data_IF_838162222651
#
_entry.id   IF_838162222651
#
_cell.length_a   1.000
_cell.length_b   1.000
_cell.length_c   1.000
_cell.angle_alpha   90.00
_cell.angle_beta   90.00
_cell.angle_gamma   90.00
#
_symmetry.space_group_name_H-M   'P 1'
#
loop_
_entity.id
_entity.type
_entity.pdbx_description
1 polymer ?
#
# COMPACT_ATOMS: atom_id res chain seq x y z
N UNK A 1 37.97 14.26 -25.23
CA UNK A 1 37.02 13.95 -25.09
C UNK A 1 36.12 14.59 -24.08
N UNK A 2 35.62 15.34 -23.77
CA UNK A 2 35.08 16.44 -22.98
C UNK A 2 33.60 15.87 -22.74
N UNK A 3 33.31 14.94 -21.40
CA UNK A 3 31.45 14.52 -21.29
C UNK A 3 30.71 15.49 -21.45
N UNK A 4 29.94 15.36 -21.98
CA UNK A 4 28.78 16.22 -22.13
C UNK A 4 28.45 16.72 -20.79
N UNK A 5 28.53 17.69 -20.29
CA UNK A 5 27.72 18.40 -19.25
C UNK A 5 26.35 17.88 -19.71
N UNK A 6 25.66 17.35 -18.44
CA UNK A 6 24.32 17.01 -18.14
C UNK A 6 23.39 18.19 -18.45
N UNK A 7 22.12 18.56 -18.90
CA UNK A 7 21.55 19.30 -18.94
C UNK A 7 21.51 20.03 -17.23
N UNK A 8 21.26 21.38 -16.74
CA UNK A 8 21.13 22.01 -15.90
C UNK A 8 19.78 22.00 -14.85
N UNK A 9 18.89 21.64 -15.87
CA UNK A 9 17.47 21.24 -15.48
C UNK A 9 17.59 19.55 -14.81
N UNK A 10 18.17 18.66 -15.27
CA UNK A 10 18.09 17.17 -14.60
C UNK A 10 18.80 17.29 -13.26
N UNK A 11 20.00 18.53 -13.14
CA UNK A 11 20.38 18.38 -11.43
C UNK A 11 19.45 19.20 -10.50
N UNK A 12 18.40 20.19 -10.99
CA UNK A 12 17.33 20.46 -10.55
C UNK A 12 16.30 19.62 -9.80
N UNK A 13 15.81 18.82 -10.78
CA UNK A 13 14.80 17.84 -10.58
C UNK A 13 15.20 17.04 -9.62
N UNK A 14 17.22 16.09 -9.63
CA UNK A 14 17.54 15.18 -8.94
C UNK A 14 17.58 16.04 -7.49
N UNK A 15 17.90 17.28 -7.24
CA UNK A 15 17.45 18.11 -5.94
C UNK A 15 16.29 17.74 -5.74
N UNK A 16 14.98 18.22 -6.25
CA UNK A 16 14.00 18.24 -5.69
C UNK A 16 13.61 16.48 -5.97
N UNK A 17 13.80 15.60 -6.27
CA UNK A 17 13.42 14.36 -6.13
C UNK A 17 13.99 13.88 -4.49
N UNK A 18 15.55 14.21 -4.23
CA UNK A 18 16.52 14.11 -3.22
C UNK A 18 15.63 14.62 -1.93
N UNK A 19 15.40 16.10 -1.65
CA UNK A 19 14.76 16.22 -0.63
C UNK A 19 12.90 15.74 -1.01
N UNK A 20 12.42 15.58 -1.72
CA UNK A 20 11.27 14.93 -1.21
C UNK A 20 10.92 13.96 -1.00
N UNK A 21 12.34 12.59 -1.52
CA UNK A 21 12.41 11.40 -0.87
C UNK A 21 13.11 11.73 0.67
N UNK A 22 14.17 12.54 0.48
CA UNK A 22 15.02 12.80 1.94
C UNK A 22 13.48 12.86 3.16
N UNK A 23 12.17 14.02 2.72
CA UNK A 23 11.37 14.49 3.29
C UNK A 23 10.59 13.19 3.99
N UNK A 24 9.96 12.84 2.79
CA UNK A 24 9.83 11.01 3.21
C UNK A 24 10.36 9.86 4.15
N UNK A 25 11.33 9.49 3.31
CA UNK A 25 12.61 9.32 4.58
C UNK A 25 12.43 9.38 5.64
N UNK A 26 12.67 10.64 6.61
CA UNK A 26 12.41 11.60 7.52
C UNK A 26 11.24 11.13 8.22
N UNK A 27 10.41 11.06 7.25
CA UNK A 27 8.76 11.16 7.66
C UNK A 27 8.45 9.55 7.85
N UNK A 28 9.22 8.71 7.62
CA UNK A 28 9.12 7.15 7.57
C UNK A 28 10.40 6.55 8.71
N UNK A 29 11.48 7.36 8.92
CA UNK A 29 11.92 7.16 10.00
C UNK A 29 13.02 6.07 9.45
N UNK A 30 13.18 5.97 7.81
CA UNK A 30 14.28 5.59 7.21
C UNK A 30 15.44 6.16 7.17
N UNK A 31 16.93 5.69 7.85
CA UNK A 31 18.19 6.36 7.91
C UNK A 31 18.58 6.33 6.44
N UNK A 32 18.75 7.96 6.11
CA UNK A 32 19.85 8.45 5.34
C UNK A 32 20.52 8.51 5.72
N UNK A 33 22.00 7.67 5.14
CA UNK A 33 23.66 7.46 5.91
C UNK A 33 24.25 8.85 5.02
N UNK A 34 25.02 9.42 5.64
CA UNK A 34 25.90 10.33 4.93
C UNK A 34 27.43 10.08 4.77
N UNK A 35 27.37 9.98 3.35
CA UNK A 35 28.56 9.77 2.28
C UNK A 35 29.21 10.63 2.10
N UNK A 36 30.04 11.43 2.68
CA UNK A 36 31.07 12.31 2.56
C UNK A 36 32.18 11.60 3.08
N UNK A 37 32.88 10.82 1.82
CA UNK A 37 34.18 10.45 1.69
C UNK A 37 35.36 11.51 2.03
N UNK A 38 35.97 12.01 2.76
CA UNK A 38 37.23 12.77 2.25
C UNK A 38 38.30 12.67 1.54
N UNK A 39 38.35 14.04 0.47
CA UNK A 39 38.80 14.47 -0.61
C UNK A 39 40.27 13.72 -0.40
N UNK A 40 40.79 13.66 0.67
CA UNK A 40 42.26 12.98 1.22
C UNK A 40 42.30 11.71 0.68
N UNK A 41 41.48 11.09 0.80
CA UNK A 41 41.41 9.19 0.04
C UNK A 41 41.90 9.21 -1.51
N UNK A 42 41.23 9.91 -2.30
CA UNK A 42 41.21 10.16 -3.70
C UNK A 42 42.63 10.76 -4.04
N UNK A 43 43.29 11.70 -3.97
CA UNK A 43 44.61 11.42 -4.05
C UNK A 43 45.66 10.84 -3.93
N UNK A 44 45.29 9.60 -3.45
CA UNK A 44 46.21 8.53 -3.47
C UNK A 44 46.20 7.17 -4.13
N UNK A 45 44.85 7.21 -4.79
CA UNK A 45 44.62 6.00 -5.61
C UNK A 45 44.70 6.36 -7.09
N UNK A 46 45.29 4.80 -8.11
CA UNK A 46 45.46 4.69 -9.06
C UNK A 46 44.26 4.88 -9.88
N UNK A 47 44.53 5.20 -11.19
CA UNK A 47 42.94 5.66 -11.68
C UNK A 47 42.49 4.57 -12.35
N UNK A 48 42.73 3.34 -12.04
CA UNK A 48 42.11 1.57 -12.36
C UNK A 48 41.30 1.78 -11.09
N UNK A 49 41.76 1.94 -9.56
CA UNK A 49 41.12 1.56 -8.51
C UNK A 49 40.35 3.01 -8.19
N UNK A 50 40.21 4.06 -8.61
CA UNK A 50 39.55 5.21 -9.06
C UNK A 50 38.06 5.07 -9.38
N UNK A 51 38.58 4.27 -11.03
CA UNK A 51 37.12 3.66 -11.34
C UNK A 51 36.51 2.56 -10.91
N UNK A 52 37.20 1.78 -10.41
CA UNK A 52 36.22 0.38 -9.60
C UNK A 52 35.48 0.79 -8.32
N UNK A 53 36.19 2.22 -7.39
CA UNK A 53 35.62 2.29 -6.38
C UNK A 53 33.83 3.09 -6.71
N UNK A 54 34.44 4.25 -8.03
CA UNK A 54 33.43 4.79 -8.44
C UNK A 54 32.12 3.82 -8.96
N UNK A 55 32.61 3.12 -9.81
CA UNK A 55 31.33 1.85 -10.35
C UNK A 55 30.70 1.24 -9.13
N UNK A 56 31.48 0.88 -7.87
CA UNK A 56 30.95 0.24 -6.87
C UNK A 56 29.70 1.60 -5.99
N UNK A 57 30.38 2.35 -6.33
CA UNK A 57 29.41 4.02 -5.55
C UNK A 57 28.12 3.96 -6.16
N UNK A 58 27.80 4.10 -7.52
CA UNK A 58 27.55 4.09 -8.52
C UNK A 58 26.07 2.79 -8.23
N UNK A 59 26.61 1.35 -8.60
CA UNK A 59 26.06 0.34 -8.06
C UNK A 59 25.17 0.23 -6.80
N UNK A 60 25.59 0.89 -5.96
CA UNK A 60 25.37 0.33 -4.66
C UNK A 60 24.13 1.85 -4.25
N UNK A 61 24.50 3.25 -5.00
CA UNK A 61 23.58 4.19 -5.23
C UNK A 61 22.22 3.50 -6.10
N UNK A 62 22.29 2.94 -7.27
CA UNK A 62 21.19 2.49 -8.10
C UNK A 62 20.17 1.12 -7.25
N UNK A 63 20.86 0.42 -6.40
CA UNK A 63 20.12 -0.44 -5.50
C UNK A 63 19.47 0.83 -4.55
N UNK A 64 20.02 1.43 -4.25
CA UNK A 64 19.61 2.36 -2.77
C UNK A 64 18.34 2.76 -3.73
N UNK A 65 18.26 3.50 -4.24
CA UNK A 65 17.44 4.46 -5.25
C UNK A 65 16.59 3.26 -5.43
N UNK A 66 16.64 2.40 -6.04
CA UNK A 66 15.76 0.99 -6.51
C UNK A 66 14.62 0.56 -5.06
N UNK A 67 15.42 0.72 -4.06
CA UNK A 67 14.66 0.01 -3.10
C UNK A 67 14.11 1.14 -2.03
N UNK A 68 14.36 2.26 -2.08
CA UNK A 68 13.79 3.40 -1.77
C UNK A 68 12.45 3.87 -2.60
N UNK A 69 12.40 3.45 -3.71
CA UNK A 69 11.48 3.81 -4.67
C UNK A 69 9.81 2.90 -4.64
N UNK A 70 10.66 1.35 -4.58
CA UNK A 70 9.87 0.01 -3.75
C UNK A 70 9.12 -0.01 -2.80
N UNK A 71 9.78 1.02 -1.52
CA UNK A 71 9.30 0.87 -0.22
C UNK A 71 8.13 2.28 -0.57
N UNK A 72 8.49 3.17 -1.45
CA UNK A 72 7.67 4.60 -1.45
C UNK A 72 6.99 4.01 -2.30
N UNK A 73 6.28 3.45 -3.11
CA UNK A 73 5.38 2.70 -4.20
C UNK A 73 4.57 2.06 -3.06
N UNK A 74 5.26 1.03 -2.41
CA UNK A 74 4.33 0.32 -0.90
C UNK A 74 3.52 1.60 -0.37
N UNK A 75 4.15 1.98 0.38
CA UNK A 75 3.19 3.16 1.01
C UNK A 75 2.27 3.79 0.29
N UNK A 76 2.31 4.43 -0.72
CA UNK A 76 1.08 4.74 -1.67
C UNK A 76 0.18 3.44 -2.06
N UNK A 77 0.79 2.45 -1.95
CA UNK A 77 -0.33 1.59 -2.06
C UNK A 77 -1.65 1.18 -1.02
N UNK A 78 -0.92 1.52 0.12
CA UNK A 78 -1.81 1.55 1.41
C UNK A 78 -2.34 2.81 1.74
N UNK A 79 -1.75 3.59 1.38
CA UNK A 79 -2.25 4.99 1.64
C UNK A 79 -3.66 5.16 0.68
N UNK A 80 -3.73 4.37 -0.45
CA UNK A 80 -5.06 4.27 -1.61
C UNK A 80 -5.80 3.20 -0.89
N UNK A 81 -5.50 2.06 -0.67
CA UNK A 81 -6.31 0.72 -0.18
C UNK A 81 -6.90 1.58 1.34
N UNK A 82 -6.59 2.12 2.45
CA UNK A 82 -6.68 2.91 3.17
C UNK A 82 -8.36 4.01 3.11
N UNK A 83 -8.12 5.34 1.61
CA UNK A 83 -9.05 5.43 1.83
C UNK A 83 -10.30 5.02 0.78
N UNK A 84 -9.99 4.00 0.18
CA UNK A 84 -10.93 3.03 -0.80
C UNK A 84 -11.85 2.55 0.60
N UNK A 85 -11.22 2.05 1.93
CA UNK A 85 -11.79 0.95 2.85
C UNK A 85 -12.74 2.28 3.74
N UNK A 86 -12.27 3.45 3.97
CA UNK A 86 -13.13 4.47 4.36
C UNK A 86 -14.02 5.00 3.50
N UNK A 87 -13.85 5.26 2.48
CA UNK A 87 -15.10 5.13 1.08
C UNK A 87 -16.04 4.15 1.52
N UNK A 88 -15.88 3.02 1.25
CA UNK A 88 -16.68 1.75 1.82
C UNK A 88 -17.61 2.13 3.49
N UNK A 89 -16.82 2.52 4.29
CA UNK A 89 -17.21 2.74 5.78
C UNK A 89 -18.07 3.70 5.70
N UNK A 90 -17.99 5.04 4.56
CA UNK A 90 -19.24 5.98 4.84
C UNK A 90 -20.11 5.47 4.09
N UNK A 91 -19.98 4.30 2.87
CA UNK A 91 -21.28 3.97 2.21
C UNK A 91 -22.22 3.00 3.08
N UNK A 92 -21.54 2.22 4.12
CA UNK A 92 -22.15 1.51 4.70
C UNK A 92 -23.32 2.44 5.84
N UNK A 93 -22.36 3.44 6.15
CA UNK A 93 -22.81 4.07 7.40
C UNK A 93 -23.87 5.35 6.44
N UNK A 94 -23.84 5.53 5.54
CA UNK A 94 -25.27 5.99 4.72
C UNK A 94 -25.90 5.22 4.23
N UNK A 95 -26.05 4.12 3.94
CA UNK A 95 -27.20 3.32 3.61
C UNK A 95 -27.99 3.13 5.20
N UNK A 96 -27.31 2.96 6.11
CA UNK A 96 -27.69 2.82 7.34
C UNK A 96 -28.14 3.77 8.45
N UNK A 97 -28.03 4.96 7.98
CA UNK A 97 -28.59 6.31 8.56
C UNK A 97 -30.22 6.34 8.11
N UNK A 98 -30.15 6.06 6.91
CA UNK A 98 -31.92 5.40 6.76
C UNK A 98 -33.09 4.72 7.42
N UNK A 99 -32.17 3.67 8.52
CA UNK A 99 -33.09 3.07 9.24
C UNK A 99 -32.80 2.96 10.87
N UNK A 100 -33.46 3.76 11.33
CA UNK A 100 -33.60 4.06 12.56
C UNK A 100 -32.58 3.63 13.83
N UNK A 101 -32.22 5.07 14.54
CA UNK A 101 -31.35 4.72 15.59
C UNK A 101 -31.66 3.73 16.87
N UNK A 102 -30.41 2.83 16.97
CA UNK A 102 -30.30 2.17 18.49
C UNK A 102 -29.11 2.13 18.69
N UNK A 103 -28.93 2.71 19.50
CA UNK A 103 -27.54 2.74 20.74
C UNK A 103 -27.06 1.32 21.13
N UNK A 104 -25.72 0.79 20.47
CA UNK A 104 -25.15 -0.06 20.98
C UNK A 104 -23.45 0.86 20.96
N UNK A 105 -22.90 -0.20 22.09
CA UNK A 105 -21.68 0.19 22.86
C UNK A 105 -20.27 0.61 22.06
N UNK A 106 -19.85 1.62 22.28
CA UNK A 106 -18.76 2.19 21.94
C UNK A 106 -17.64 1.66 21.58
N UNK A 107 -17.63 0.94 20.04
CA UNK A 107 -16.26 0.32 19.76
C UNK A 107 -15.28 1.62 19.61
N UNK A 108 -14.59 2.01 19.51
CA UNK A 108 -13.44 2.75 20.14
C UNK A 108 -12.79 3.21 18.88
N UNK A 109 -13.49 2.44 17.63
CA UNK A 109 -12.92 3.11 16.58
C UNK A 109 -13.94 3.31 15.38
N UNK A 110 -14.22 4.26 15.02
CA UNK A 110 -15.51 5.02 14.08
C UNK A 110 -15.46 4.33 12.71
N UNK A 111 -14.44 3.08 12.66
CA UNK A 111 -14.35 1.98 11.04
C UNK A 111 -14.76 0.75 11.38
N UNK A 112 -14.46 0.67 12.71
CA UNK A 112 -14.24 -0.98 13.47
C UNK A 112 -16.29 -1.25 12.60
N UNK A 113 -16.78 -0.20 13.74
CA UNK A 113 -18.82 -0.20 13.29
C UNK A 113 -19.26 -0.25 12.18
N UNK A 114 -18.93 0.00 10.59
CA UNK A 114 -19.44 -0.19 9.57
C UNK A 114 -19.32 -1.60 9.01
N UNK A 115 -17.85 -1.83 9.96
CA UNK A 115 -17.14 -3.33 9.16
C UNK A 115 -18.35 -4.72 10.22
N UNK A 116 -18.72 -4.08 11.44
CA UNK A 116 -19.34 -4.85 12.09
C UNK A 116 -20.91 -5.07 11.53
N UNK A 117 -21.15 -3.85 11.05
CA UNK A 117 -22.83 -3.98 10.49
C UNK A 117 -22.90 -4.59 9.31
N UNK A 118 -21.79 -4.74 8.62
CA UNK A 118 -21.72 -5.38 7.41
C UNK A 118 -21.77 -7.23 8.02
N UNK A 119 -20.79 -7.08 8.93
CA UNK A 119 -20.85 -8.61 9.42
C UNK A 119 -22.33 -9.44 10.02
N UNK A 120 -22.96 -8.29 10.77
CA UNK A 120 -24.45 -8.84 10.62
C UNK A 120 -25.35 -8.82 9.85
N UNK A 121 -25.03 -8.16 8.24
CA UNK A 121 -25.82 -8.12 7.32
C UNK A 121 -25.99 -10.00 6.76
N UNK A 122 -26.94 -10.63 6.90
CA UNK A 122 -27.54 -11.87 6.73
C UNK A 122 -26.77 -12.37 5.62
N UNK A 123 -27.14 -11.66 3.84
CA UNK A 123 -27.21 -11.72 3.05
C UNK A 123 -25.25 -11.49 1.97
N UNK A 124 -24.84 -10.32 3.20
CA UNK A 124 -23.32 -10.50 2.61
C UNK A 124 -22.73 -11.70 4.21
N UNK A 125 -22.83 -11.86 5.20
CA UNK A 125 -22.25 -13.09 5.75
C UNK A 125 -22.51 -14.18 5.02
N UNK A 126 -23.52 -14.71 4.37
CA UNK A 126 -24.00 -15.92 3.68
C UNK A 126 -22.94 -15.96 2.25
N UNK A 127 -22.82 -14.27 1.71
CA UNK A 127 -21.66 -14.69 0.48
C UNK A 127 -20.67 -14.30 1.09
N UNK A 128 -20.01 -14.42 2.04
CA UNK A 128 -18.48 -13.66 2.81
C UNK A 128 -18.17 -15.61 3.03
N UNK A 129 -19.11 -15.88 3.86
CA UNK A 129 -18.80 -17.19 4.21
C UNK A 129 -18.81 -18.54 3.28
N UNK A 130 -19.61 -18.31 2.10
CA UNK A 130 -19.81 -19.26 0.72
C UNK A 130 -18.57 -19.25 0.07
N UNK A 131 -17.90 -17.56 -0.27
CA UNK A 131 -16.67 -17.20 -0.69
C UNK A 131 -15.51 -18.21 -0.16
N UNK A 132 -15.10 -17.74 1.47
CA UNK A 132 -14.30 -17.99 2.44
C UNK A 132 -14.27 -19.66 2.38
N UNK A 133 -15.33 -20.77 2.41
CA UNK A 133 -15.29 -21.97 1.58
C UNK A 133 -14.60 -22.19 0.89
N UNK A 134 -15.32 -21.79 -0.34
CA UNK A 134 -14.39 -22.08 -1.72
C UNK A 134 -13.06 -21.93 -1.78
N UNK A 135 -12.49 -20.46 -0.95
CA UNK A 135 -11.13 -20.53 -0.89
C UNK A 135 -9.97 -21.35 0.40
N UNK A 136 -10.67 -22.42 0.90
CA UNK A 136 -10.45 -22.71 2.11
C UNK A 136 -9.68 -21.48 3.11
N UNK A 137 -10.15 -20.54 3.39
CA UNK A 137 -9.86 -19.33 4.28
C UNK A 137 -10.91 -19.86 5.39
N UNK A 138 -10.07 -19.77 6.59
CA UNK A 138 -10.93 -20.01 7.91
C UNK A 138 -11.42 -18.70 8.20
N UNK A 139 -12.69 -18.80 8.98
CA UNK A 139 -13.83 -17.71 8.41
C UNK A 139 -13.63 -16.67 10.12
N UNK A 140 -12.93 -17.34 10.93
CA UNK A 140 -12.39 -16.45 12.23
C UNK A 140 -11.05 -15.34 11.67
N UNK A 141 -10.45 -15.85 10.74
CA UNK A 141 -9.08 -15.13 10.37
C UNK A 141 -9.77 -14.11 9.23
N UNK A 142 -11.07 -14.40 8.88
CA UNK A 142 -11.59 -13.33 7.89
C UNK A 142 -12.30 -12.42 8.61
N UNK A 143 -13.04 -12.87 9.76
CA UNK A 143 -13.29 -11.83 10.70
C UNK A 143 -12.27 -10.84 11.73
N UNK A 144 -11.17 -11.79 11.88
CA UNK A 144 -10.53 -10.80 12.59
C UNK A 144 -9.91 -9.91 11.57
N UNK A 145 -9.52 -10.47 9.88
CA UNK A 145 -9.16 -9.28 9.55
C UNK A 145 -9.74 -8.36 8.82
N UNK A 146 -10.69 -8.77 8.65
CA UNK A 146 -12.34 -7.31 8.19
C UNK A 146 -12.44 -6.06 9.88
N UNK A 147 -11.91 -6.56 10.74
CA UNK A 147 -11.93 -5.94 12.11
C UNK A 147 -10.89 -4.91 12.58
N UNK A 148 -9.50 -6.20 11.48
CA UNK A 148 -8.36 -5.47 11.73
C UNK A 148 -8.08 -4.35 10.78
N UNK A 149 -8.80 -4.34 9.68
CA UNK A 149 -8.28 -3.71 8.41
C UNK A 149 -7.81 -2.29 8.24
N UNK A 150 -8.33 -1.64 8.74
CA UNK A 150 -8.28 -0.39 9.20
C UNK A 150 -7.08 -0.19 9.52
N UNK A 151 -6.84 -0.73 10.88
CA UNK A 151 -5.64 -0.80 12.26
C UNK A 151 -4.62 -0.96 11.35
N UNK A 152 -4.67 -2.24 10.64
CA UNK A 152 -3.75 -1.98 9.62
C UNK A 152 -2.89 -1.65 8.38
N UNK A 153 -4.36 -0.89 7.94
CA UNK A 153 -3.63 0.48 6.78
C UNK A 153 -3.47 1.75 7.48
N UNK A 154 -4.24 2.06 8.60
CA UNK A 154 -3.41 3.29 9.34
C UNK A 154 -1.84 3.53 10.21
N UNK A 155 -1.66 2.62 9.92
CA UNK A 155 -0.18 2.85 10.52
C UNK A 155 0.76 3.97 10.23
N UNK A 156 0.34 4.66 8.69
CA UNK A 156 0.81 5.23 8.15
C UNK A 156 0.05 6.38 7.62
N UNK A 157 0.20 7.98 7.98
CA UNK A 157 -0.04 9.47 7.87
C UNK A 157 -1.46 9.16 6.75
N UNK A 158 -2.29 10.33 7.05
CA UNK A 158 -3.26 11.00 6.39
C UNK A 158 -3.38 11.70 5.52
N UNK A 159 -3.41 11.25 3.94
CA UNK A 159 -3.23 11.90 2.69
C UNK A 159 -4.48 11.96 2.07
N UNK A 160 -5.77 12.64 1.70
CA UNK A 160 -6.69 12.80 0.83
C UNK A 160 -5.81 13.03 -0.44
N UNK A 161 -5.83 11.94 -1.25
CA UNK A 161 -6.19 11.63 -2.92
C UNK A 161 -5.92 10.24 -2.93
N UNK A 162 -7.62 9.79 -3.21
CA UNK A 162 -7.45 8.60 -4.53
C UNK A 162 -6.72 8.68 -5.72
N UNK A 163 -5.62 8.38 -5.97
CA UNK A 163 -5.29 8.05 -7.74
C UNK A 163 -5.44 6.93 -8.11
N UNK A 164 -5.77 6.98 -9.55
CA UNK A 164 -6.89 6.22 -10.59
C UNK A 164 -6.13 4.28 -10.24
N UNK A 165 -5.66 4.44 -9.53
CA UNK A 165 -5.48 2.85 -9.51
C UNK A 165 -5.05 2.01 -7.65
N UNK A 166 -6.12 1.49 -7.39
CA UNK A 166 -6.24 1.19 -6.15
C UNK A 166 -5.44 -0.44 -6.66
N UNK A 167 -4.28 -0.52 -5.67
CA UNK A 167 -3.59 -1.82 -5.73
C UNK A 167 -4.17 -2.60 -4.46
N UNK A 168 -4.05 -4.11 -4.37
CA UNK A 168 -3.74 -5.20 -3.70
C UNK A 168 -2.68 -6.09 -3.22
N UNK A 169 -1.47 -5.55 -3.05
CA UNK A 169 -0.24 -5.71 -3.06
C UNK A 169 0.03 -6.98 -1.75
N UNK A 170 0.17 -8.83 -2.56
CA UNK A 170 0.29 -9.53 -1.52
C UNK A 170 1.73 -9.64 -0.54
N UNK A 171 2.80 -8.15 -1.01
CA UNK A 171 4.21 -8.00 -0.37
C UNK A 171 3.20 -7.64 1.18
N UNK A 172 2.13 -6.60 1.06
CA UNK A 172 2.01 -5.91 2.22
C UNK A 172 0.49 -6.68 3.25
N UNK A 173 -0.11 -7.76 2.53
CA UNK A 173 -0.95 -8.12 3.19
C UNK A 173 -0.70 -9.08 3.35
N UNK A 174 -1.52 -9.73 4.32
CA UNK A 174 -1.42 -11.36 4.85
C UNK A 174 -3.27 -12.17 3.89
N UNK A 175 -3.19 -13.66 3.34
CA UNK A 175 -3.80 -13.55 2.76
C UNK A 175 -5.58 -13.22 2.89
N UNK A 176 -5.61 -13.58 4.18
CA UNK A 176 -7.34 -13.28 4.97
C UNK A 176 -7.44 -11.97 4.69
N UNK A 177 -6.84 -10.81 4.72
CA UNK A 177 -6.97 -9.14 4.27
C UNK A 177 -7.07 -9.34 3.04
N UNK A 178 -6.06 -9.62 2.09
CA UNK A 178 -6.55 -9.89 1.08
C UNK A 178 -7.79 -10.32 0.09
N UNK A 179 -7.95 -11.72 0.55
CA UNK A 179 -9.48 -12.15 0.68
C UNK A 179 -10.37 -10.90 0.99
N UNK A 180 -10.43 -10.37 1.88
CA UNK A 180 -11.87 -9.46 2.73
C UNK A 180 -11.36 -8.23 1.77
N UNK A 181 -10.46 -7.48 1.28
CA UNK A 181 -10.28 -6.55 0.78
C UNK A 181 -10.62 -6.75 -0.80
N UNK A 182 -10.57 -8.23 -1.08
CA UNK A 182 -11.07 -8.46 -2.88
C UNK A 182 -12.37 -8.72 -2.07
N UNK A 183 -13.20 -9.20 -1.62
CA UNK A 183 -14.59 -9.40 -1.49
C UNK A 183 -14.98 -7.95 -1.08
N UNK A 184 -14.48 -6.45 -0.52
CA UNK A 184 -15.16 -5.61 0.01
C UNK A 184 -15.60 -4.98 -1.48
N UNK A 185 -14.13 -4.84 -2.68
CA UNK A 185 -14.31 -4.51 -3.63
C UNK A 185 -14.91 -4.77 -4.69
N UNK A 186 -15.13 -5.76 -4.74
CA UNK A 186 -16.54 -6.45 -5.81
C UNK A 186 -17.61 -5.87 -5.35
N UNK A 187 -18.02 -6.02 -3.79
CA UNK A 187 -19.41 -5.52 -3.47
C UNK A 187 -19.76 -4.36 -3.49
N UNK A 188 -18.78 -3.41 -3.71
CA UNK A 188 -18.88 -1.87 -3.73
C UNK A 188 -18.21 -1.50 -5.33
N UNK A 189 -17.86 -2.47 -5.96
CA UNK A 189 -17.62 -2.22 -7.65
C UNK A 189 -16.57 -1.39 -7.38
N UNK A 190 -15.56 -1.31 -7.25
CA UNK A 190 -14.11 -0.78 -6.60
C UNK A 190 -13.20 -1.56 -7.59
N UNK A 191 -12.45 -0.31 -8.43
CA UNK A 191 -12.29 -1.06 -9.42
C UNK A 191 -10.07 -1.43 -9.09
N UNK A 192 -9.63 -2.49 -8.87
CA UNK A 192 -7.94 -2.42 -8.53
C UNK A 192 -7.94 -3.86 -9.18
N UNK A 193 -6.29 -3.06 -8.75
CA UNK A 193 -5.13 -4.43 -9.70
C UNK A 193 -4.62 -5.58 -8.26
N UNK A 194 -4.26 -6.41 -8.85
CA UNK A 194 -3.63 -7.48 -7.60
C UNK A 194 -2.10 -7.46 -8.32
N UNK A 195 -1.17 -7.23 -7.31
CA UNK A 195 0.03 -7.82 -7.25
C UNK A 195 0.62 -8.90 -6.53
N UNK A 196 1.26 -9.32 -6.92
CA UNK A 196 1.68 -10.84 -6.67
C UNK A 196 3.36 -10.77 -5.25
N UNK A 197 3.48 -11.90 -4.74
CA UNK A 197 4.57 -11.67 -3.55
C UNK A 197 6.03 -11.22 -4.45
N UNK A 198 5.70 -11.95 -5.45
CA UNK A 198 7.05 -11.31 -6.50
C UNK A 198 7.17 -10.04 -6.46
N UNK A 199 5.78 -9.38 -6.98
CA UNK A 199 5.90 -7.75 -7.45
C UNK A 199 5.22 -7.96 -8.67
N UNK A 200 4.95 -8.61 -9.33
CA UNK A 200 4.25 -8.77 -10.57
C UNK A 200 2.68 -8.28 -10.73
N UNK A 201 2.66 -7.74 -11.88
CA UNK A 201 0.54 -7.74 -11.60
C UNK A 201 0.20 -9.36 -12.32
N UNK A 202 -1.03 -9.54 -11.40
CA UNK A 202 -1.59 -11.07 -11.29
C UNK A 202 -2.64 -10.74 -11.78
N UNK A 203 -3.62 -12.11 -12.19
CA UNK A 203 -4.74 -12.24 -11.71
C UNK A 203 -5.58 -12.68 -10.10
N UNK A 204 -6.20 -11.55 -9.23
CA UNK A 204 -6.78 -11.95 -8.25
C UNK A 204 -7.02 -13.58 -7.89
N UNK A 205 -5.99 -13.93 -6.81
CA UNK A 205 -6.06 -15.62 -6.70
C UNK A 205 -7.04 -16.22 -5.76
N UNK A 206 -8.16 -15.15 -5.18
CA UNK A 206 -9.50 -15.73 -4.86
C UNK A 206 -10.65 -15.57 -5.91
N UNK A 207 -11.59 -17.01 -6.01
CA UNK A 207 -12.35 -16.98 -6.23
C UNK A 207 -13.75 -16.63 -5.43
N UNK A 208 -13.98 -15.56 -5.88
CA UNK A 208 -15.25 -14.61 -5.99
C UNK A 208 -16.03 -14.56 -6.52
N UNK A 209 -17.02 -15.67 -6.51
CA UNK A 209 -18.32 -15.64 -7.89
C UNK A 209 -18.95 -14.71 -7.86
N UNK A 210 -19.43 -14.80 -9.20
CA UNK A 210 -20.23 -13.69 -9.41
C UNK A 210 -21.35 -13.85 -8.55
N UNK A 211 -21.53 -13.21 -7.53
CA UNK A 211 -22.36 -12.74 -6.33
C UNK A 211 -23.26 -11.28 -7.41
N UNK A 212 -24.14 -12.01 -7.87
CA UNK A 212 -24.76 -11.50 -8.86
C UNK A 212 -25.99 -10.79 -8.49
N UNK A 213 -25.59 -9.01 -7.90
CA UNK A 213 -27.10 -8.31 -7.67
C UNK A 213 -27.78 -8.37 -9.08
N UNK A 214 -29.24 -9.07 -8.98
CA UNK A 214 -30.29 -9.39 -9.68
C UNK A 214 -30.31 -7.54 -9.56
N UNK A 215 -29.98 -6.84 -11.31
CA UNK A 215 -31.13 -5.73 -11.34
C UNK A 215 -32.52 -6.33 -11.29
#
# INVERSE_FOLDING_TARGET
FVPPKLPVELEQYGHLLIEYVSSMCMAFNIQAMPYITTLDSYHRMDNSEMQREFLTIDADRQRQITYLTSELLKATHRFNLRGAIEFICERIKSLSSSSTSHSSPISTNVIDKPMHMLLNDHEFYHELSQAALLNQIVFNDIQRSMMGLYHSLSTYFHSQQTSENIVIDARLLVPSEQFVIGVLFKRFNIPSIYIDKEGNMAMFPYNLKDTSYGQ
#
